data_IF_277779973461
#
_entry.id   IF_277779973461
#
_cell.length_a   1.000
_cell.length_b   1.000
_cell.length_c   1.000
_cell.angle_alpha   90.00
_cell.angle_beta   90.00
_cell.angle_gamma   90.00
#
_symmetry.space_group_name_H-M   'P 1'
#
loop_
_entity.id
_entity.type
_entity.pdbx_description
1 polymer ?
#
# COMPACT_ATOMS: atom_id res chain seq x y z
N UNK A 1 0.67 17.85 22.26
CA UNK A 1 -0.25 16.42 22.01
C UNK A 1 0.68 15.56 21.36
N UNK A 2 0.84 14.03 21.33
CA UNK A 2 1.19 12.91 20.60
C UNK A 2 0.24 12.88 19.72
N UNK A 3 1.09 13.24 18.33
CA UNK A 3 0.47 12.31 16.97
C UNK A 3 -0.17 11.05 16.79
N UNK A 4 -1.37 11.12 16.66
CA UNK A 4 -1.97 10.40 16.17
C UNK A 4 -2.36 10.08 14.58
N UNK A 5 -2.90 8.81 14.41
CA UNK A 5 -3.95 8.74 12.57
C UNK A 5 -5.19 8.40 13.37
N UNK A 6 -6.51 8.13 12.46
CA UNK A 6 -7.62 7.79 12.98
C UNK A 6 -7.75 6.79 11.32
N UNK A 7 -7.74 5.53 11.83
CA UNK A 7 -7.54 4.82 10.63
C UNK A 7 -8.66 4.18 10.04
N UNK A 8 -9.52 5.12 10.46
CA UNK A 8 -11.20 4.51 9.84
C UNK A 8 -12.42 5.62 10.88
N UNK A 9 -12.89 6.43 9.70
CA UNK A 9 -13.75 7.52 10.19
C UNK A 9 -14.64 7.40 8.88
N UNK A 10 -15.95 7.63 9.26
CA UNK A 10 -16.80 8.02 8.10
C UNK A 10 -17.47 9.24 8.34
N UNK A 11 -16.36 10.67 7.95
CA UNK A 11 -16.67 11.58 8.17
C UNK A 11 -17.67 12.27 6.81
N UNK A 12 -17.67 11.81 5.77
CA UNK A 12 -18.48 12.25 4.51
C UNK A 12 -19.79 11.68 5.06
N UNK A 13 -20.25 11.23 5.61
CA UNK A 13 -21.67 10.90 6.24
C UNK A 13 -22.92 11.94 6.70
N UNK A 14 -24.01 12.47 6.05
CA UNK A 14 -24.80 13.36 5.86
C UNK A 14 -25.24 13.95 7.92
N UNK A 15 -24.44 12.82 8.85
CA UNK A 15 -24.50 13.47 10.10
C UNK A 15 -23.52 14.66 10.28
N UNK A 16 -22.38 14.31 9.50
CA UNK A 16 -21.50 16.05 9.71
C UNK A 16 -21.68 16.73 8.93
N UNK A 17 -23.10 16.97 8.10
CA UNK A 17 -22.73 18.40 6.92
C UNK A 17 -22.47 19.35 7.66
N UNK A 18 -23.22 19.60 8.45
CA UNK A 18 -23.33 21.07 9.14
C UNK A 18 -21.98 21.72 10.29
N UNK A 19 -20.96 20.31 10.35
CA UNK A 19 -20.14 20.71 11.17
C UNK A 19 -18.72 20.02 10.65
N UNK A 20 -18.60 19.75 9.33
CA UNK A 20 -17.78 18.71 9.19
C UNK A 20 -16.91 19.87 9.03
N UNK A 21 -16.59 21.07 8.77
CA UNK A 21 -15.30 21.55 9.21
C UNK A 21 -14.38 21.68 10.58
N UNK A 22 -15.31 22.07 10.93
CA UNK A 22 -15.21 22.07 12.64
C UNK A 22 -14.73 20.85 13.23
N UNK A 23 -15.08 19.58 12.90
CA UNK A 23 -14.57 18.43 13.05
C UNK A 23 -13.37 18.07 12.99
N UNK A 24 -13.01 18.50 11.73
CA UNK A 24 -11.71 18.08 11.17
C UNK A 24 -10.64 19.35 12.29
N UNK A 25 -11.13 20.89 12.09
CA UNK A 25 -10.13 21.51 13.38
C UNK A 25 -10.20 20.93 14.23
N UNK A 26 -11.14 20.26 15.44
CA UNK A 26 -11.19 19.58 16.22
C UNK A 26 -10.24 18.50 16.26
N UNK A 27 -9.95 18.01 15.37
CA UNK A 27 -9.51 16.62 15.13
C UNK A 27 -8.01 16.69 15.48
N UNK A 28 -7.34 18.16 14.25
CA UNK A 28 -6.26 18.44 14.39
C UNK A 28 -5.67 19.08 15.79
N UNK A 29 -6.42 19.56 16.71
CA UNK A 29 -6.31 20.31 17.98
C UNK A 29 -5.76 18.77 18.79
N UNK A 30 -6.83 18.00 18.94
CA UNK A 30 -6.74 16.84 19.46
C UNK A 30 -5.19 16.02 18.96
N UNK A 31 -4.14 16.32 18.23
CA UNK A 31 -3.13 15.91 17.58
C UNK A 31 -2.92 14.80 16.46
N UNK A 32 -4.66 15.14 15.88
CA UNK A 32 -4.84 13.92 14.75
C UNK A 32 -4.17 14.85 13.75
N UNK A 33 -3.27 13.55 12.99
CA UNK A 33 -2.36 14.02 11.56
C UNK A 33 -3.21 13.86 10.36
N UNK A 34 -3.63 12.17 10.26
CA UNK A 34 -4.54 11.92 8.90
C UNK A 34 -6.05 11.10 9.85
N UNK A 35 -6.68 11.39 8.83
CA UNK A 35 -7.78 10.44 8.86
C UNK A 35 -8.54 9.48 7.66
N UNK A 36 -8.43 8.49 7.77
CA UNK A 36 -8.88 7.43 6.96
C UNK A 36 -10.17 7.83 6.64
N UNK A 37 -10.73 8.15 5.60
CA UNK A 37 -12.27 8.65 5.07
C UNK A 37 -12.88 7.10 4.64
N UNK A 38 -13.65 6.43 5.17
CA UNK A 38 -14.24 5.18 4.30
C UNK A 38 -15.13 5.23 3.35
N UNK A 39 -15.44 5.05 2.59
CA UNK A 39 -16.66 5.37 1.50
C UNK A 39 -17.16 4.10 1.66
N UNK A 40 -18.37 3.07 1.79
CA UNK A 40 -19.29 2.88 2.01
C UNK A 40 -20.23 2.88 0.63
N UNK A 41 -19.83 1.17 -0.56
CA UNK A 41 -20.82 1.55 -1.92
C UNK A 41 -19.69 2.21 -2.44
N UNK A 42 -20.43 2.56 -3.79
CA UNK A 42 -19.86 3.37 -4.84
C UNK A 42 -19.80 4.80 -4.76
N UNK A 43 -21.01 5.18 -4.33
CA UNK A 43 -21.38 6.68 -4.05
C UNK A 43 -20.87 6.91 -2.59
N UNK A 44 -20.90 6.46 -1.77
CA UNK A 44 -20.11 6.55 -0.62
C UNK A 44 -18.85 6.59 -1.00
N UNK A 45 -18.08 5.92 -1.66
CA UNK A 45 -16.34 5.55 -2.06
C UNK A 45 -15.88 7.07 -3.15
N UNK A 46 -17.15 7.61 -4.01
CA UNK A 46 -16.68 8.90 -4.51
C UNK A 46 -16.57 10.20 -3.85
N UNK A 47 -17.56 9.88 -2.68
CA UNK A 47 -17.83 11.32 -1.80
C UNK A 47 -16.31 11.16 -1.26
N UNK A 48 -16.00 10.10 -0.55
CA UNK A 48 -14.79 9.58 0.39
C UNK A 48 -13.35 10.25 -0.88
N UNK A 49 -13.48 9.93 -1.90
CA UNK A 49 -12.06 10.36 -2.66
C UNK A 49 -12.26 11.86 -2.85
N UNK A 50 -13.44 12.72 -3.33
CA UNK A 50 -13.67 14.09 -3.41
C UNK A 50 -13.18 14.97 -2.38
N UNK A 51 -13.83 14.54 -0.79
CA UNK A 51 -12.98 15.01 0.61
C UNK A 51 -11.84 14.87 0.69
N UNK A 52 -10.92 13.73 0.18
CA UNK A 52 -9.46 13.73 0.66
C UNK A 52 -9.00 13.88 -0.62
N UNK A 53 -9.53 15.06 -1.94
CA UNK A 53 -8.57 15.48 -2.50
C UNK A 53 -8.55 17.08 -2.32
N UNK A 54 -10.27 17.23 -1.60
CA UNK A 54 -10.07 18.84 -0.45
C UNK A 54 -10.04 19.13 0.60
N UNK A 55 -9.40 18.09 1.45
CA UNK A 55 -8.84 18.29 2.56
C UNK A 55 -7.62 17.56 2.83
N UNK A 56 -7.00 17.99 2.87
CA UNK A 56 -5.29 17.41 3.76
C UNK A 56 -5.10 16.57 4.61
N UNK A 57 -6.00 16.64 5.76
CA UNK A 57 -6.18 15.59 7.06
C UNK A 57 -6.80 14.63 6.33
N UNK A 58 -7.06 14.34 5.35
CA UNK A 58 -7.95 13.07 4.47
C UNK A 58 -6.91 12.06 3.81
N UNK A 59 -6.78 11.06 3.53
CA UNK A 59 -6.96 9.46 2.83
C UNK A 59 -8.12 8.71 2.77
N UNK A 60 -8.48 8.89 1.43
CA UNK A 60 -9.56 7.84 0.90
C UNK A 60 -9.37 6.34 0.93
N UNK A 61 -10.35 5.55 1.87
CA UNK A 61 -10.31 4.64 1.76
C UNK A 61 -11.71 4.20 0.91
N UNK A 62 -11.98 3.03 -0.17
CA UNK A 62 -12.96 2.72 -0.84
C UNK A 62 -13.26 1.24 -0.95
N UNK A 63 -14.50 1.13 -0.50
CA UNK A 63 -14.78 -0.18 -0.94
C UNK A 63 -16.96 -0.40 -1.35
N UNK A 64 -16.79 -1.68 -1.12
CA UNK A 64 -18.02 -2.38 -1.26
C UNK A 64 -18.45 -2.74 -0.20
N UNK A 65 -19.12 -2.37 0.95
CA UNK A 65 -19.23 -2.99 2.25
C UNK A 65 -20.29 -4.31 1.85
N UNK A 66 -20.09 -5.10 2.58
CA UNK A 66 -20.84 -6.13 2.73
C UNK A 66 -22.54 -6.21 2.65
N UNK A 67 -23.28 -5.30 3.39
CA UNK A 67 -24.77 -5.33 3.17
C UNK A 67 -24.67 -4.42 1.97
N UNK A 68 -23.98 -3.90 0.80
CA UNK A 68 -24.13 -3.29 -0.37
C UNK A 68 -23.90 -4.53 -1.16
N UNK A 69 -23.40 -6.10 -0.83
CA UNK A 69 -23.15 -7.09 -2.08
C UNK A 69 -24.12 -7.00 -2.89
N UNK A 70 -25.60 -6.71 -2.60
CA UNK A 70 -26.30 -6.71 -3.55
C UNK A 70 -26.44 -5.87 -4.87
N UNK A 71 -25.55 -4.86 -4.94
CA UNK A 71 -24.78 -3.95 -5.89
C UNK A 71 -23.54 -4.31 -7.10
N UNK A 72 -22.97 -5.23 -6.35
CA UNK A 72 -21.73 -5.78 -6.41
C UNK A 72 -21.61 -5.53 -7.95
N UNK A 73 -22.59 -6.45 -8.86
CA UNK A 73 -22.76 -6.46 -10.40
C UNK A 73 -23.07 -4.76 -11.21
N UNK A 74 -23.55 -4.43 -11.01
CA UNK A 74 -24.11 -3.21 -11.28
C UNK A 74 -23.19 -2.69 -10.95
N UNK A 75 -22.10 -2.05 -10.02
CA UNK A 75 -21.60 -1.03 -9.44
C UNK A 75 -19.71 -1.38 -9.86
N UNK A 76 -19.44 -2.86 -9.91
CA UNK A 76 -18.17 -3.26 -10.30
C UNK A 76 -17.23 -2.65 -11.14
N UNK A 77 -17.39 -2.44 -12.32
CA UNK A 77 -16.45 -1.99 -13.54
C UNK A 77 -16.51 -0.02 -12.83
N UNK A 78 -17.59 0.91 -12.42
CA UNK A 78 -17.36 1.45 -12.08
C UNK A 78 -16.41 1.94 -10.79
N UNK A 79 -16.51 0.83 -9.95
CA UNK A 79 -16.09 0.85 -8.63
C UNK A 79 -14.05 0.48 -9.22
N UNK A 80 -14.17 -0.50 -9.63
CA UNK A 80 -12.88 -0.77 -10.33
C UNK A 80 -12.30 0.52 -11.08
N UNK A 81 -12.48 0.93 -11.69
CA UNK A 81 -12.32 2.22 -12.74
C UNK A 81 -11.81 3.41 -11.16
N UNK A 82 -12.88 3.53 -10.44
CA UNK A 82 -12.34 4.61 -9.74
C UNK A 82 -11.27 4.27 -9.25
N UNK A 83 -11.06 3.17 -8.32
CA UNK A 83 -9.65 2.88 -7.43
C UNK A 83 -7.99 2.97 -8.40
N UNK A 84 -8.82 2.55 -9.62
CA UNK A 84 -7.62 2.92 -10.88
C UNK A 84 -7.00 3.96 -11.44
N UNK A 85 -8.18 4.98 -11.03
CA UNK A 85 -7.69 6.22 -11.39
C UNK A 85 -7.76 7.10 -10.35
N UNK A 86 -8.02 7.24 -9.26
CA UNK A 86 -7.73 8.04 -8.10
C UNK A 86 -6.73 8.03 -7.42
N UNK A 87 -6.57 8.83 -6.44
CA UNK A 87 -5.37 8.38 -4.89
C UNK A 87 -6.06 7.55 -3.99
N UNK A 88 -6.29 6.18 -3.94
CA UNK A 88 -6.46 5.63 -2.98
C UNK A 88 -5.95 5.06 -1.82
N UNK A 89 -5.96 4.77 -0.44
CA UNK A 89 -5.19 4.88 0.21
C UNK A 89 -5.50 2.92 0.47
N UNK A 90 -6.44 2.65 0.57
CA UNK A 90 -6.84 1.44 0.83
C UNK A 90 -8.21 0.70 0.55
N UNK A 91 -8.07 -0.29 0.06
CA UNK A 91 -9.50 -1.10 -0.67
C UNK A 91 -10.37 -1.34 0.60
N UNK A 92 -11.34 -0.58 1.00
CA UNK A 92 -12.26 -1.25 2.36
C UNK A 92 -13.22 0.56 1.97
N UNK A 93 -14.53 0.01 3.22
CA UNK A 93 -14.97 -1.21 3.99
C UNK A 93 -15.27 -2.29 3.08
N UNK A 94 -14.45 -3.34 3.16
CA UNK A 94 -15.41 -5.01 2.43
C UNK A 94 -15.38 -5.71 3.93
N UNK A 95 -15.83 -7.02 3.33
CA UNK A 95 -16.05 -8.05 4.48
C UNK A 95 -17.09 -8.87 4.66
N UNK A 96 -17.87 -9.32 5.47
CA UNK A 96 -19.00 -10.02 6.34
C UNK A 96 -19.91 -9.24 7.47
N UNK A 97 -20.61 -9.45 7.28
CA UNK A 97 -21.86 -8.57 8.07
C UNK A 97 -22.57 -9.40 7.95
N UNK A 98 -23.05 -10.46 9.03
CA UNK A 98 -23.88 -11.81 9.47
C UNK A 98 -25.31 -11.19 10.53
N UNK A 99 -24.83 -10.33 10.92
CA UNK A 99 -25.81 -9.43 12.07
C UNK A 99 -27.01 -8.84 11.25
N UNK A 100 -26.43 -7.95 10.91
CA UNK A 100 -27.73 -6.96 9.34
C UNK A 100 -27.94 -7.87 8.20
N UNK A 101 -27.24 -8.73 7.77
CA UNK A 101 -27.57 -9.82 6.46
C UNK A 101 -28.42 -9.29 5.21
N UNK A 102 -28.10 -7.55 4.76
CA UNK A 102 -28.93 -6.78 4.03
C UNK A 102 -28.43 -7.82 2.31
N UNK A 103 -27.90 -8.53 2.38
CA UNK A 103 -27.11 -9.35 1.37
C UNK A 103 -26.71 -10.67 1.53
N UNK A 104 -26.93 -11.73 0.70
CA UNK A 104 -26.62 -13.02 1.03
C UNK A 104 -25.36 -13.19 1.40
N UNK A 105 -24.97 -14.46 2.01
CA UNK A 105 -23.15 -14.59 2.77
C UNK A 105 -22.75 -14.85 1.43
N UNK A 106 -22.92 -15.65 0.22
CA UNK A 106 -22.46 -16.03 -0.81
C UNK A 106 -22.12 -14.52 -1.65
N UNK A 107 -23.09 -13.59 -1.93
CA UNK A 107 -22.66 -12.48 -2.31
C UNK A 107 -21.40 -11.00 -1.45
N UNK A 108 -21.32 -11.73 -0.45
CA UNK A 108 -20.72 -10.79 0.32
C UNK A 108 -19.31 -11.48 0.54
N UNK A 109 -19.12 -13.12 0.38
CA UNK A 109 -18.29 -13.51 0.16
C UNK A 109 -17.30 -13.36 -1.13
N UNK A 110 -18.23 -12.80 -2.04
CA UNK A 110 -17.98 -12.92 -3.26
C UNK A 110 -17.52 -11.62 -3.37
N UNK A 111 -17.92 -10.81 -3.31
CA UNK A 111 -17.44 -9.73 -3.01
C UNK A 111 -16.39 -8.94 -2.22
N UNK A 112 -16.36 -9.75 -1.25
CA UNK A 112 -15.15 -10.01 -0.94
C UNK A 112 -13.58 -10.12 -1.23
N UNK A 113 -13.95 -11.14 -2.15
CA UNK A 113 -12.88 -11.86 -2.64
C UNK A 113 -12.44 -11.17 -3.68
N UNK A 114 -13.45 -10.72 -4.84
CA UNK A 114 -12.59 -9.49 -5.42
C UNK A 114 -12.29 -8.15 -5.49
N UNK A 115 -12.85 -7.92 -4.35
CA UNK A 115 -11.84 -6.25 -3.92
C UNK A 115 -10.73 -6.97 -2.73
N UNK A 116 -10.26 -8.35 -1.97
CA UNK A 116 -9.20 -8.47 -1.76
C UNK A 116 -8.46 -8.43 -3.26
N UNK A 117 -8.97 -9.33 -4.24
CA UNK A 117 -8.15 -9.42 -5.41
C UNK A 117 -7.54 -8.22 -6.27
N UNK A 118 -8.40 -7.20 -6.24
CA UNK A 118 -8.26 -5.43 -6.87
C UNK A 118 -7.39 -5.16 -5.86
N UNK A 119 -7.29 -5.24 -4.37
CA UNK A 119 -6.83 -4.58 -3.14
C UNK A 119 -4.67 -5.69 -3.85
N UNK A 120 -4.60 -6.65 -3.99
CA UNK A 120 -3.58 -7.27 -4.26
C UNK A 120 -2.85 -6.83 -5.71
N UNK A 121 -4.52 -6.34 -6.72
CA UNK A 121 -3.41 -6.32 -8.31
C UNK A 121 -2.93 -4.85 -8.12
N UNK A 122 -3.39 -4.21 -6.99
CA UNK A 122 -3.09 -2.04 -6.88
C UNK A 122 -1.96 -2.69 -5.97
N UNK A 123 -1.57 -3.62 -4.84
CA UNK A 123 -0.56 -3.37 -4.00
C UNK A 123 -1.07 -2.71 -2.52
N UNK A 124 -2.46 -1.95 -2.54
CA UNK A 124 -3.00 -1.19 -1.72
C UNK A 124 -3.36 -2.58 -0.41
N UNK A 125 -3.37 -1.59 0.85
CA UNK A 125 -4.06 -2.52 1.87
C UNK A 125 -5.51 -2.38 1.60
N UNK A 126 -6.38 -3.65 2.44
CA UNK A 126 -7.29 -3.24 2.26
C UNK A 126 -8.55 -3.85 4.29
N UNK A 127 -9.24 -2.78 4.46
CA UNK A 127 -9.53 -2.75 5.79
C UNK A 127 -11.07 -3.34 5.67
N UNK A 128 -10.99 -4.37 7.08
CA UNK A 128 -12.21 -5.83 7.12
C UNK A 128 -13.05 -5.41 8.18
N UNK A 129 -14.17 -5.26 7.26
CA UNK A 129 -15.73 -5.26 7.97
C UNK A 129 -15.77 -6.81 8.49
N UNK A 130 -15.70 -6.81 10.17
CA UNK A 130 -16.25 -8.48 10.70
C UNK A 130 -17.53 -8.20 11.50
N UNK A 131 -18.64 -8.86 10.90
CA UNK A 131 -19.88 -8.77 12.35
C UNK A 131 -20.43 -10.20 12.15
N UNK A 132 -20.42 -11.13 13.44
CA UNK A 132 -21.14 -12.27 13.32
C UNK A 132 -20.72 -13.00 12.44
N UNK A 133 -19.42 -12.87 11.66
CA UNK A 133 -19.13 -13.43 10.38
C UNK A 133 -17.43 -14.34 10.89
N UNK A 134 -17.11 -14.29 12.03
CA UNK A 134 -15.19 -14.33 12.17
C UNK A 134 -14.93 -15.79 11.51
N UNK A 135 -15.90 -17.20 11.75
CA UNK A 135 -15.19 -17.95 10.92
C UNK A 135 -15.34 -17.94 9.46
N UNK A 136 -16.09 -17.75 8.50
CA UNK A 136 -16.07 -17.37 7.26
C UNK A 136 -15.15 -16.40 6.85
N UNK A 137 -14.83 -15.40 7.64
CA UNK A 137 -13.99 -14.37 7.27
C UNK A 137 -12.80 -15.16 7.48
N UNK A 138 -12.32 -15.48 8.24
CA UNK A 138 -10.44 -16.44 8.50
C UNK A 138 -10.77 -17.46 7.61
N UNK A 139 -11.43 -18.56 7.10
CA UNK A 139 -11.55 -19.02 5.74
C UNK A 139 -11.45 -18.20 4.67
N UNK A 140 -11.70 -17.21 4.15
CA UNK A 140 -12.06 -16.45 3.37
C UNK A 140 -10.39 -15.58 2.88
N UNK A 141 -10.22 -15.14 3.99
CA UNK A 141 -8.50 -14.57 4.38
C UNK A 141 -7.63 -15.59 4.20
N UNK A 142 -7.84 -16.80 4.92
CA UNK A 142 -6.51 -17.96 4.30
C UNK A 142 -6.92 -18.15 2.91
N UNK A 143 -7.86 -18.81 2.84
CA UNK A 143 -7.78 -19.09 0.99
C UNK A 143 -7.30 -17.62 0.15
N UNK A 144 -7.49 -16.71 0.25
CA UNK A 144 -6.87 -15.31 -0.45
C UNK A 144 -5.17 -15.31 -0.48
N UNK A 145 -4.92 -15.39 0.89
CA UNK A 145 -3.14 -15.45 1.40
C UNK A 145 -3.10 -14.07 0.53
N UNK A 146 -3.25 -13.03 1.20
CA UNK A 146 -3.03 -11.65 1.13
C UNK A 146 -2.84 -11.33 2.44
N UNK A 147 -1.93 -10.92 2.84
CA UNK A 147 -1.83 -10.53 4.05
C UNK A 147 -1.80 -9.02 4.55
N UNK A 148 -2.10 -8.05 3.78
CA UNK A 148 -1.70 -6.85 3.69
C UNK A 148 -3.13 -6.42 4.10
N UNK A 149 -4.12 -6.76 5.11
CA UNK A 149 -5.49 -6.36 5.39
C UNK A 149 -5.36 -6.20 6.70
N UNK A 150 -6.28 -5.36 7.46
CA UNK A 150 -6.47 -4.83 9.05
C UNK A 150 -7.95 -5.47 9.26
N UNK A 151 -8.41 -5.73 10.05
CA UNK A 151 -9.45 -5.90 10.81
C UNK A 151 -10.14 -4.74 11.55
N UNK A 152 -10.91 -3.78 10.97
CA UNK A 152 -11.04 -2.53 11.46
C UNK A 152 -12.50 -3.02 12.52
N UNK A 153 -12.70 -2.22 13.66
CA UNK A 153 -13.22 -1.99 15.04
C UNK A 153 -13.45 -3.79 15.13
N UNK A 154 -12.36 -4.12 15.65
CA UNK A 154 -12.29 -5.91 15.86
C UNK A 154 -13.19 -6.02 17.32
N UNK A 155 -14.12 -6.90 17.68
CA UNK A 155 -14.91 -7.46 18.36
C UNK A 155 -14.88 -8.75 19.07
N UNK A 156 -13.77 -9.20 18.20
CA UNK A 156 -13.54 -10.90 18.61
C UNK A 156 -13.14 -11.03 20.05
N UNK A 157 -13.10 -12.21 20.13
CA UNK A 157 -11.98 -12.98 21.22
C UNK A 157 -10.27 -12.42 21.51
N UNK A 158 -9.65 -12.71 21.90
CA UNK A 158 -8.05 -12.96 22.20
C UNK A 158 -7.45 -13.90 20.88
N UNK A 159 -8.32 -15.35 21.09
CA UNK A 159 -7.85 -16.42 20.25
C UNK A 159 -8.51 -16.21 18.30
N UNK A 160 -9.28 -15.22 18.42
CA UNK A 160 -9.96 -15.06 17.07
C UNK A 160 -8.97 -13.70 16.12
N UNK A 161 -8.37 -13.22 17.56
CA UNK A 161 -7.42 -11.66 17.08
C UNK A 161 -6.12 -12.67 16.71
N UNK A 162 -5.28 -13.72 17.49
CA UNK A 162 -4.28 -14.50 17.14
C UNK A 162 -4.48 -14.98 15.83
N UNK A 163 -5.47 -15.87 15.35
CA UNK A 163 -6.05 -16.53 13.99
C UNK A 163 -5.75 -15.20 13.06
N UNK A 164 -6.21 -14.32 13.06
CA UNK A 164 -6.24 -13.22 12.33
C UNK A 164 -4.31 -12.62 12.42
N UNK A 165 -3.65 -12.43 13.21
CA UNK A 165 -2.57 -12.17 13.36
C UNK A 165 -1.79 -12.82 12.57
N UNK A 166 -1.35 -14.66 12.81
CA UNK A 166 -1.35 -15.59 12.04
C UNK A 166 -0.80 -15.59 10.53
N UNK A 167 -2.36 -15.09 10.06
CA UNK A 167 -2.65 -15.22 8.98
C UNK A 167 -1.96 -13.57 8.77
N UNK A 168 -1.10 -12.98 9.09
CA UNK A 168 -0.14 -11.27 8.79
C UNK A 168 -1.46 -10.36 8.95
N UNK A 169 -2.73 -10.46 9.73
CA UNK A 169 -3.28 -8.85 9.14
C UNK A 169 -3.40 -8.38 10.51
N UNK A 170 -3.80 -6.77 10.52
CA UNK A 170 -3.52 -6.09 11.67
C UNK A 170 -4.67 -6.15 12.35
N UNK A 171 -5.06 -5.91 13.53
CA UNK A 171 -6.28 -4.94 14.43
C UNK A 171 -6.16 -4.12 14.76
N UNK A 172 -7.53 -3.17 14.19
CA UNK A 172 -7.91 -1.79 14.95
C UNK A 172 -8.96 -2.11 15.85
N UNK A 173 -8.76 -0.94 17.11
CA UNK A 173 -9.56 -0.81 18.14
C UNK A 173 -10.09 0.75 17.77
N UNK A 174 -11.41 0.63 18.63
CA UNK A 174 -12.60 1.91 18.26
C UNK A 174 -12.67 1.72 19.71
N UNK A 175 -13.75 2.53 20.00
CA UNK A 175 -14.18 3.62 21.51
C UNK A 175 -14.51 2.32 21.84
N UNK A 176 -15.10 1.61 21.69
CA UNK A 176 -15.81 0.44 22.11
C UNK A 176 -15.01 -0.63 23.14
N UNK A 177 -14.14 -0.20 23.10
CA UNK A 177 -12.78 -0.85 23.68
C UNK A 177 -12.87 -0.61 24.80
N UNK A 178 -13.08 0.95 25.03
CA UNK A 178 -13.09 1.42 26.77
C UNK A 178 -14.40 1.19 27.49
N UNK A 179 -15.26 0.73 27.41
CA UNK A 179 -16.73 0.43 27.44
C UNK A 179 -16.97 -0.45 28.87
N UNK A 180 -17.13 -0.59 29.97
CA UNK A 180 -16.59 -1.57 30.97
C UNK A 180 -17.41 -2.36 31.40
N UNK A 181 -18.16 -2.98 30.24
CA UNK A 181 -18.67 -4.26 29.63
C UNK A 181 -17.77 -4.93 28.82
N UNK A 182 -17.09 -4.52 28.38
CA UNK A 182 -16.81 -4.93 27.34
C UNK A 182 -15.23 -5.75 27.41
N UNK A 183 -15.23 -6.90 28.29
CA UNK A 183 -13.53 -7.63 29.33
C UNK A 183 -13.18 -8.12 28.16
N UNK A 184 -14.00 -8.93 27.54
CA UNK A 184 -13.41 -9.91 26.56
C UNK A 184 -12.64 -9.00 25.01
N UNK A 185 -13.19 -7.98 24.86
CA UNK A 185 -12.31 -7.46 23.94
C UNK A 185 -11.30 -6.58 24.99
N UNK A 186 -10.97 -6.31 25.93
CA UNK A 186 -10.38 -6.11 26.38
C UNK A 186 -9.18 -6.40 26.98
N UNK A 187 -9.13 -8.06 26.61
CA UNK A 187 -8.19 -9.41 26.63
C UNK A 187 -8.00 -9.24 25.34
N UNK A 188 -8.47 -9.46 24.45
CA UNK A 188 -8.28 -9.39 23.38
C UNK A 188 -7.05 -8.04 23.04
N UNK A 189 -7.60 -7.03 23.16
CA UNK A 189 -6.52 -5.49 22.73
C UNK A 189 -5.37 -5.99 23.55
N UNK A 190 -4.86 -6.28 24.93
CA UNK A 190 -4.12 -6.80 25.92
C UNK A 190 -3.01 -7.98 25.28
N UNK A 191 -3.65 -8.73 24.52
CA UNK A 191 -2.96 -9.74 23.47
C UNK A 191 -2.10 -9.34 22.16
N UNK A 192 -3.08 -8.56 21.23
CA UNK A 192 -2.73 -7.74 20.14
C UNK A 192 -1.32 -6.89 20.29
N UNK A 193 -0.14 -7.78 19.69
CA UNK A 193 1.34 -6.99 19.86
C UNK A 193 1.34 -5.17 19.42
N UNK A 194 1.96 -4.50 19.93
CA UNK A 194 2.13 -2.80 19.30
C UNK A 194 1.94 -2.81 17.93
N UNK A 195 3.50 -3.80 17.36
CA UNK A 195 3.54 -3.72 16.01
C UNK A 195 2.26 -4.32 15.10
N UNK A 196 1.60 -4.71 15.40
CA UNK A 196 0.18 -4.69 15.31
C UNK A 196 -1.49 -4.69 14.92
N UNK A 197 -0.98 -3.12 15.61
CA UNK A 197 -1.95 -2.92 16.69
C UNK A 197 -2.33 -1.32 16.05
N UNK A 198 -4.15 -1.13 15.56
CA UNK A 198 -4.30 0.25 14.71
C UNK A 198 -5.09 1.26 15.81
N UNK A 199 -5.36 2.28 16.04
CA UNK A 199 -6.42 3.11 16.12
C UNK A 199 -7.34 3.67 15.55
N UNK A 200 -8.56 3.65 15.58
CA UNK A 200 -9.76 4.26 15.05
C UNK A 200 -10.72 4.71 15.85
N UNK A 201 -11.68 5.73 15.40
CA UNK A 201 -13.29 6.22 16.16
C UNK A 201 -14.23 5.33 15.44
N UNK A 202 -14.08 4.87 14.33
CA UNK A 202 -15.30 4.41 13.57
C UNK A 202 -16.61 5.52 13.41
N UNK A 203 -16.47 6.51 13.73
CA UNK A 203 -16.84 8.11 13.70
C UNK A 203 -17.81 8.00 12.63
N UNK A 204 -19.25 8.13 12.68
CA UNK A 204 -20.01 8.62 13.78
C UNK A 204 -20.38 7.79 14.80
N UNK A 205 -19.98 6.52 14.71
CA UNK A 205 -20.41 4.90 15.78
C UNK A 205 -19.57 4.98 17.00
N UNK A 206 -20.14 4.52 17.80
CA UNK A 206 -18.90 3.85 18.87
C UNK A 206 -18.66 4.83 19.74
N UNK A 207 -18.75 5.88 20.16
CA UNK A 207 -18.44 7.15 21.02
C UNK A 207 -17.41 6.19 22.53
N UNK A 208 -16.24 6.44 22.61
CA UNK A 208 -15.29 5.62 23.75
C UNK A 208 -16.59 6.14 25.09
N UNK A 209 -16.28 5.53 26.29
CA UNK A 209 -16.91 5.31 27.40
C UNK A 209 -17.51 6.96 27.91
N UNK A 210 -16.06 8.04 28.20
CA UNK A 210 -16.60 9.37 28.13
C UNK A 210 -17.39 10.22 27.82
N UNK A 211 -17.89 9.71 26.48
CA UNK A 211 -18.57 10.69 25.24
C UNK A 211 -19.70 9.67 24.90
N UNK A 212 -20.15 8.54 25.26
CA UNK A 212 -21.01 8.03 25.31
C UNK A 212 -22.70 8.60 25.31
N UNK A 213 -23.63 8.19 23.92
CA UNK A 213 -24.80 8.73 23.99
C UNK A 213 -24.34 9.97 23.12
N UNK A 214 -23.59 10.31 22.88
CA UNK A 214 -22.86 11.41 21.89
C UNK A 214 -22.45 10.80 20.41
N UNK A 215 -22.69 11.50 19.20
CA UNK A 215 -21.53 11.35 17.81
C UNK A 215 -20.70 11.54 18.51
N UNK A 216 -19.76 10.40 17.54
CA UNK A 216 -18.59 10.25 17.54
C UNK A 216 -17.76 10.94 16.41
N UNK A 217 -16.35 11.49 17.04
CA UNK A 217 -15.82 12.22 15.91
C UNK A 217 -14.03 11.72 15.96
N UNK A 218 -13.58 11.69 15.17
CA UNK A 218 -12.04 11.45 15.14
C UNK A 218 -11.02 12.27 16.17
N UNK A 219 -11.21 13.05 16.42
CA UNK A 219 -10.84 13.89 17.88
C UNK A 219 -10.84 12.94 18.75
N UNK A 220 -11.89 12.08 19.09
CA UNK A 220 -11.87 11.34 20.43
C UNK A 220 -10.49 9.96 20.24
N UNK A 221 -10.36 9.66 19.14
CA UNK A 221 -9.65 8.90 19.07
C UNK A 221 -8.36 9.09 19.95
N UNK A 222 -8.07 10.20 20.76
CA UNK A 222 -7.16 10.16 21.84
C UNK A 222 -7.19 9.52 23.55
N UNK A 223 -9.08 9.77 23.47
CA UNK A 223 -9.65 8.42 24.64
C UNK A 223 -9.27 7.50 24.22
N UNK A 224 -9.39 6.82 23.02
CA UNK A 224 -9.13 5.21 22.68
C UNK A 224 -7.62 5.25 22.85
N UNK A 225 -6.71 5.72 22.40
CA UNK A 225 -5.58 5.85 22.94
C UNK A 225 -5.18 5.92 24.33
N UNK A 226 -5.24 6.66 25.27
CA UNK A 226 -5.17 6.79 26.46
C UNK A 226 -5.72 5.75 27.36
N UNK A 227 -6.87 4.89 26.79
CA UNK A 227 -7.23 4.20 27.69
C UNK A 227 -6.28 2.41 27.47
N UNK A 228 -6.31 2.28 26.16
CA UNK A 228 -5.07 0.94 25.58
C UNK A 228 -3.80 1.39 26.31
N UNK A 229 -3.10 2.62 26.27
CA UNK A 229 -2.14 2.58 26.70
C UNK A 229 -1.91 2.21 28.07
N UNK A 230 -2.90 2.49 29.00
CA UNK A 230 -3.18 2.16 30.46
C UNK A 230 -3.34 0.59 30.55
N UNK A 231 -4.24 0.42 29.57
CA UNK A 231 -4.43 -1.19 29.44
C UNK A 231 -3.13 -2.39 28.66
N UNK A 232 -2.03 -1.85 28.33
CA UNK A 232 -1.21 -2.40 27.83
C UNK A 232 0.24 -2.18 28.85
N UNK A 233 0.11 -0.62 29.56
CA UNK A 233 1.17 -0.37 30.50
C UNK A 233 2.34 0.14 30.22
N UNK A 234 1.93 1.14 28.79
CA UNK A 234 2.86 1.70 28.27
C UNK A 234 2.40 3.39 28.12
N UNK A 235 3.52 4.35 27.57
CA UNK A 235 3.07 5.86 28.13
C UNK A 235 1.75 5.90 26.77
N UNK A 236 1.53 7.22 26.92
CA UNK A 236 0.57 7.55 25.65
C UNK A 236 1.28 7.91 24.78
N UNK A 237 2.64 8.36 24.90
CA UNK A 237 3.21 8.60 24.06
C UNK A 237 4.50 7.37 23.05
N UNK A 238 4.53 6.59 23.72
CA UNK A 238 4.86 5.48 23.12
C UNK A 238 3.83 4.94 22.12
N UNK A 239 2.57 4.53 22.79
CA UNK A 239 1.52 4.02 22.33
C UNK A 239 1.67 4.72 20.75
N UNK A 240 1.12 6.03 20.82
CA UNK A 240 0.53 7.15 19.86
C UNK A 240 1.98 6.61 18.66
N UNK A 241 3.26 7.08 19.10
CA UNK A 241 4.44 7.00 18.50
C UNK A 241 4.46 5.19 17.51
N UNK A 242 4.00 4.07 18.45
CA UNK A 242 3.87 2.72 17.29
C UNK A 242 3.07 2.96 16.60
N UNK A 243 1.80 3.17 17.16
CA UNK A 243 0.46 2.83 16.10
C UNK A 243 0.26 4.06 14.86
N UNK A 244 1.27 4.80 15.39
CA UNK A 244 0.86 6.11 13.93
C UNK A 244 2.01 5.65 13.05
N UNK A 245 3.30 4.72 13.59
CA UNK A 245 4.35 4.37 12.62
C UNK A 245 3.86 3.07 11.71
N UNK A 246 3.03 2.43 12.23
CA UNK A 246 2.00 1.40 11.86
C UNK A 246 1.31 1.69 11.14
N UNK A 247 0.56 2.60 11.03
CA UNK A 247 -0.57 3.28 10.38
C UNK A 247 0.28 3.55 9.05
N UNK A 248 0.99 4.38 9.28
CA UNK A 248 1.91 5.21 7.96
C UNK A 248 2.44 4.06 7.08
N UNK A 249 3.29 3.30 7.78
CA UNK A 249 4.01 2.31 7.03
C UNK A 249 2.75 1.39 5.96
N UNK A 250 1.58 1.00 6.73
CA UNK A 250 0.67 -0.21 6.50
C UNK A 250 -0.34 0.51 5.47
N UNK A 251 -0.39 1.80 5.41
CA UNK A 251 -1.11 2.90 4.27
C UNK A 251 -0.92 3.43 3.01
N UNK A 252 0.94 3.52 3.43
CA UNK A 252 1.63 4.18 2.73
C UNK A 252 1.42 5.68 2.52
N UNK A 253 1.19 6.15 4.27
CA UNK A 253 0.81 7.38 4.40
C UNK A 253 2.05 7.83 4.40
N UNK A 254 2.44 9.47 3.52
CA UNK A 254 3.61 9.79 3.73
C UNK A 254 3.24 11.32 4.53
N UNK A 255 4.20 11.81 4.93
CA UNK A 255 4.34 13.34 5.66
C UNK A 255 4.12 14.30 4.32
N UNK A 256 3.21 15.17 5.01
CA UNK A 256 3.05 16.05 3.61
C UNK A 256 4.28 16.86 3.73
N UNK A 257 4.28 16.64 2.12
CA UNK A 257 5.00 17.82 1.29
C UNK A 257 5.21 19.09 0.84
N UNK A 258 5.99 19.77 1.47
CA UNK A 258 5.67 21.62 1.34
C UNK A 258 6.20 21.75 -0.02
N UNK A 259 6.87 20.93 -0.75
CA UNK A 259 7.40 21.41 -1.84
C UNK A 259 6.67 19.96 -3.57
N UNK A 260 6.57 20.47 -4.28
CA UNK A 260 6.30 20.20 -5.98
C UNK A 260 5.74 18.53 -6.23
N UNK A 261 5.19 18.09 -7.13
CA UNK A 261 4.34 17.05 -7.56
C UNK A 261 5.51 15.59 -7.49
N UNK A 262 6.35 15.92 -7.61
CA UNK A 262 7.86 14.74 -7.69
C UNK A 262 8.11 14.77 -9.18
N UNK A 263 9.08 14.03 -9.59
CA UNK A 263 10.05 14.23 -10.73
C UNK A 263 9.40 13.26 -11.56
N UNK A 264 8.60 12.75 -12.45
CA UNK A 264 8.08 11.92 -13.36
C UNK A 264 9.37 11.35 -14.14
N UNK A 265 10.20 12.32 -14.68
CA UNK A 265 11.48 11.82 -15.62
C UNK A 265 12.74 12.12 -15.37
N UNK A 266 13.17 11.63 -15.21
CA UNK A 266 14.60 12.06 -14.59
C UNK A 266 16.12 11.28 -15.54
N UNK A 267 17.49 11.75 -15.68
CA UNK A 267 18.46 11.83 -16.27
C UNK A 267 19.57 11.09 -15.66
N UNK A 268 20.06 9.94 -15.75
CA UNK A 268 20.90 9.10 -14.93
C UNK A 268 21.87 8.62 -15.91
N UNK A 269 23.18 9.29 -16.36
CA UNK A 269 24.11 8.87 -17.42
C UNK A 269 22.95 9.52 -18.65
N UNK A 270 23.16 8.27 -19.64
CA UNK A 270 23.19 8.51 -21.00
C UNK A 270 21.44 7.68 -20.94
N UNK A 271 20.81 7.29 -19.71
CA UNK A 271 19.30 7.00 -19.68
C UNK A 271 18.45 7.59 -19.06
N UNK A 272 17.21 8.05 -19.94
CA UNK A 272 16.05 8.41 -18.86
C UNK A 272 15.47 7.49 -18.36
N UNK A 273 14.71 8.05 -16.94
CA UNK A 273 14.40 7.04 -15.80
C UNK A 273 12.90 7.61 -15.96
N UNK A 274 11.81 6.48 -15.77
CA UNK A 274 10.71 7.14 -15.49
C UNK A 274 10.11 6.56 -14.23
N UNK A 275 9.19 7.41 -13.56
CA UNK A 275 8.27 6.98 -12.62
C UNK A 275 7.37 6.70 -13.01
N UNK A 276 6.37 5.62 -12.62
CA UNK A 276 5.07 4.81 -12.76
C UNK A 276 4.04 4.88 -11.91
N UNK A 277 4.44 5.00 -10.82
CA UNK A 277 3.70 4.54 -9.57
C UNK A 277 4.63 5.02 -8.56
N UNK A 278 4.19 5.54 -6.78
CA UNK A 278 4.40 5.32 -5.80
C UNK A 278 4.19 4.37 -4.91
N UNK A 279 3.26 3.65 -5.63
CA UNK A 279 3.00 1.99 -4.39
C UNK A 279 4.40 0.79 -5.05
N UNK A 280 4.29 0.51 -4.09
CA UNK A 280 5.23 -0.81 -3.61
C UNK A 280 5.24 -1.85 -2.98
N UNK A 281 5.01 -3.35 -3.81
CA UNK A 281 5.24 -4.38 -2.79
C UNK A 281 6.36 -4.79 -1.74
N UNK A 282 7.43 -3.95 -2.08
CA UNK A 282 8.15 -4.40 -1.13
C UNK A 282 8.46 -2.85 -0.09
N UNK A 283 8.91 -3.55 0.95
CA UNK A 283 9.22 -2.15 1.92
C UNK A 283 11.17 -2.70 2.27
N UNK A 284 12.04 -2.53 1.07
CA UNK A 284 13.07 -2.13 1.41
C UNK A 284 13.91 -1.43 2.20
N UNK A 285 14.57 -2.01 3.23
CA UNK A 285 15.29 -0.84 4.49
C UNK A 285 16.25 0.27 3.76
N UNK A 286 16.88 -0.13 2.90
CA UNK A 286 17.79 1.11 2.11
C UNK A 286 17.28 1.74 0.73
N UNK A 287 15.66 1.74 0.74
CA UNK A 287 15.18 2.23 -0.53
C UNK A 287 14.93 4.00 0.29
N UNK A 288 15.07 4.47 -0.64
CA UNK A 288 14.88 5.92 -0.37
C UNK A 288 13.53 5.99 0.20
N UNK A 289 12.51 5.60 -0.62
CA UNK A 289 10.82 5.79 -0.21
C UNK A 289 10.59 5.93 1.30
N UNK A 290 11.47 4.62 2.27
CA UNK A 290 11.11 4.63 3.74
C UNK A 290 12.04 5.94 4.63
N UNK A 291 12.71 6.62 3.86
CA UNK A 291 13.56 7.99 4.14
C UNK A 291 12.70 9.60 4.12
N UNK A 292 13.40 10.25 4.96
CA UNK A 292 12.39 11.57 4.68
C UNK A 292 11.97 11.69 3.46
N UNK A 293 13.44 12.18 2.72
CA UNK A 293 13.95 13.46 2.00
C UNK A 293 12.61 12.68 0.42
N UNK A 294 13.17 11.37 -0.40
CA UNK A 294 12.59 10.52 -0.94
C UNK A 294 13.30 11.04 -2.20
N UNK A 295 14.73 11.46 -2.23
CA UNK A 295 15.40 11.91 -3.20
C UNK A 295 16.33 10.73 -2.94
N UNK A 296 16.38 10.53 -5.36
CA UNK A 296 17.79 9.65 -5.09
C UNK A 296 18.27 10.52 -6.23
N UNK A 297 19.79 10.37 -6.51
CA UNK A 297 20.36 10.80 -7.07
C UNK A 297 20.09 12.07 -7.83
N UNK A 298 20.05 12.92 -6.72
CA UNK A 298 19.97 14.00 -7.08
C UNK A 298 18.11 14.82 -6.76
N UNK A 299 17.35 14.05 -7.81
CA UNK A 299 16.07 13.96 -7.89
C UNK A 299 14.90 13.35 -6.53
N UNK A 300 14.14 14.19 -6.86
CA UNK A 300 12.81 14.07 -5.73
C UNK A 300 12.02 13.11 -6.20
N UNK A 301 11.63 11.93 -5.90
CA UNK A 301 11.12 11.05 -6.96
C UNK A 301 9.60 10.31 -6.18
N UNK A 302 8.70 11.45 -5.45
CA UNK A 302 7.76 11.60 -4.24
C UNK A 302 6.56 12.02 -5.32
N UNK A 303 5.93 11.36 -6.36
CA UNK A 303 4.86 11.44 -7.06
C UNK A 303 3.54 11.78 -6.21
N UNK A 304 3.06 12.84 -6.83
CA UNK A 304 1.60 12.93 -5.93
C UNK A 304 0.04 12.10 -6.30
N UNK A 305 1.17 11.59 -7.39
CA UNK A 305 -0.39 10.95 -8.10
C UNK A 305 0.69 10.06 -9.15
N UNK A 306 -0.07 8.99 -9.68
CA UNK A 306 0.60 7.77 -11.09
C UNK A 306 0.52 9.15 -11.89
N UNK A 307 1.04 8.80 -12.87
CA UNK A 307 0.64 9.75 -14.34
C UNK A 307 0.14 8.80 -15.05
N UNK A 308 -0.28 9.44 -16.06
CA UNK A 308 -1.16 8.80 -17.16
C UNK A 308 -0.23 8.63 -18.32
N UNK A 309 -0.47 7.81 -19.32
CA UNK A 309 0.49 7.23 -20.65
C UNK A 309 0.66 8.75 -21.08
N UNK A 310 -0.14 8.98 -21.63
CA UNK A 310 0.22 10.68 -22.91
C UNK A 310 1.00 11.46 -21.76
N UNK A 311 0.82 11.42 -20.27
CA UNK A 311 2.08 12.56 -19.92
C UNK A 311 3.30 12.15 -19.65
N UNK A 312 3.44 10.94 -19.34
CA UNK A 312 5.03 10.02 -19.78
C UNK A 312 5.08 10.36 -21.17
N UNK A 313 4.78 10.40 -21.85
CA UNK A 313 5.22 9.94 -23.44
C UNK A 313 5.34 11.70 -23.66
N UNK A 314 4.85 12.75 -23.44
CA UNK A 314 5.12 14.10 -23.82
C UNK A 314 6.59 14.38 -22.95
N UNK A 315 6.55 13.93 -21.70
CA UNK A 315 8.04 14.56 -21.00
C UNK A 315 9.37 13.45 -21.17
N UNK A 316 8.84 12.39 -22.19
CA UNK A 316 10.21 11.54 -23.11
C UNK A 316 10.71 12.26 -23.89
N UNK A 317 9.48 13.24 -24.73
CA UNK A 317 9.48 13.64 -26.36
C UNK A 317 10.35 12.75 -27.06
N UNK A 318 11.83 13.10 -27.63
CA UNK A 318 12.19 12.19 -28.37
C UNK A 318 13.08 11.36 -28.18
N UNK A 319 12.56 10.01 -27.20
CA UNK A 319 13.56 8.83 -26.71
C UNK A 319 14.50 8.16 -27.50
N UNK A 320 14.84 8.66 -28.70
CA UNK A 320 15.93 8.62 -29.44
C UNK A 320 17.74 8.99 -28.81
N UNK A 321 17.16 10.12 -27.89
CA UNK A 321 17.82 10.52 -27.69
C UNK A 321 19.00 10.55 -26.24
N UNK A 322 18.13 9.37 -25.78
CA UNK A 322 18.37 8.54 -24.84
C UNK A 322 18.97 6.88 -25.16
N UNK A 323 20.31 6.64 -24.27
CA UNK A 323 20.60 5.21 -24.62
C UNK A 323 19.31 3.99 -24.41
N UNK A 324 18.68 4.25 -23.24
CA UNK A 324 17.87 3.35 -22.48
C UNK A 324 16.49 4.34 -21.75
N UNK A 325 15.25 3.87 -22.12
CA UNK A 325 14.41 4.35 -21.49
C UNK A 325 13.84 3.64 -20.57
N UNK A 326 13.89 3.73 -19.25
CA UNK A 326 14.42 2.91 -18.06
C UNK A 326 12.63 3.13 -17.23
N UNK A 327 12.08 2.13 -16.75
CA UNK A 327 10.73 2.34 -16.24
C UNK A 327 11.27 1.84 -14.64
N UNK A 328 11.46 2.42 -14.09
CA UNK A 328 11.78 2.93 -12.36
C UNK A 328 11.70 4.30 -11.50
N UNK A 329 11.69 4.09 -10.32
CA UNK A 329 11.10 4.83 -9.26
C UNK A 329 11.14 4.37 -8.14
N UNK A 330 10.76 5.09 -7.62
CA UNK A 330 10.09 4.69 -5.52
C UNK A 330 9.02 3.82 -5.95
N UNK A 331 8.38 3.56 -6.62
CA UNK A 331 7.37 2.81 -6.61
C UNK A 331 7.45 1.04 -7.76
N UNK A 332 6.94 0.40 -7.63
CA UNK A 332 7.01 -0.74 -8.43
C UNK A 332 6.56 -1.00 -9.72
N UNK A 333 6.96 -0.39 -10.97
CA UNK A 333 6.36 0.00 -12.60
C UNK A 333 5.41 -1.38 -12.86
N UNK A 334 5.23 -2.58 -12.27
CA UNK A 334 4.41 -3.77 -12.82
C UNK A 334 3.45 -3.75 -11.92
N UNK A 335 3.08 -2.62 -11.18
CA UNK A 335 1.68 -2.48 -10.69
C UNK A 335 0.95 -1.97 -11.61
N UNK A 336 1.43 -0.98 -12.43
CA UNK A 336 0.92 -0.23 -13.78
C UNK A 336 1.26 -1.23 -14.67
N UNK A 337 0.75 -2.10 -15.15
CA UNK A 337 1.00 -2.74 -15.96
C UNK A 337 0.64 -2.59 -17.53
N UNK A 338 -0.49 -2.24 -17.32
CA UNK A 338 -1.08 -1.95 -18.69
C UNK A 338 -0.72 -0.54 -19.38
N UNK A 339 -0.67 0.43 -18.45
CA UNK A 339 0.07 2.10 -18.50
C UNK A 339 1.22 1.66 -19.06
N UNK A 340 2.51 0.98 -18.30
CA UNK A 340 3.32 0.65 -18.82
C UNK A 340 3.63 -0.26 -20.30
N UNK A 341 2.89 -1.16 -20.56
CA UNK A 341 2.74 -1.76 -21.82
C UNK A 341 2.29 -0.96 -22.93
N UNK A 342 1.24 0.25 -22.75
CA UNK A 342 0.92 1.44 -23.87
C UNK A 342 1.88 1.99 -23.98
N UNK A 343 2.56 2.51 -22.99
CA UNK A 343 4.12 3.67 -23.31
C UNK A 343 5.08 2.75 -23.97
N UNK A 344 5.43 1.72 -22.88
CA UNK A 344 6.38 0.80 -24.16
C UNK A 344 6.25 0.57 -25.12
N UNK A 345 5.09 0.31 -26.19
CA UNK A 345 4.37 0.12 -27.42
C UNK A 345 4.72 1.65 -28.44
N UNK A 346 4.63 2.19 -28.03
CA UNK A 346 4.53 3.54 -27.99
C UNK A 346 5.81 3.98 -28.36
N UNK A 347 7.03 3.76 -27.10
CA UNK A 347 8.51 3.95 -27.29
C UNK A 347 9.33 3.36 -28.62
N UNK A 348 8.48 1.86 -28.42
CA UNK A 348 9.22 1.17 -29.49
C UNK A 348 9.26 1.12 -30.61
N UNK A 349 7.77 1.73 -31.33
CA UNK A 349 7.11 2.78 -32.36
C UNK A 349 8.25 3.67 -33.26
N UNK A 350 8.48 4.53 -31.80
CA UNK A 350 9.59 5.57 -31.98
C UNK A 350 11.42 5.27 -31.71
N UNK A 351 11.83 3.59 -31.99
CA UNK A 351 12.99 3.06 -32.08
C UNK A 351 13.35 3.14 -30.51
N UNK A 352 12.78 3.19 -29.25
CA UNK A 352 13.55 3.27 -27.88
C UNK A 352 13.96 1.81 -27.42
N UNK A 353 14.93 2.00 -26.76
CA UNK A 353 15.20 0.90 -26.03
C UNK A 353 15.08 0.82 -24.90
N UNK A 354 13.94 -0.04 -24.24
CA UNK A 354 12.90 -0.21 -23.28
C UNK A 354 13.35 -1.40 -22.07
N UNK A 355 14.00 -0.30 -20.72
CA UNK A 355 14.35 -1.49 -19.77
C UNK A 355 12.97 -1.11 -18.43
N UNK A 356 12.71 -2.43 -17.67
CA UNK A 356 12.05 -2.54 -16.82
C UNK A 356 12.94 -2.68 -15.67
N UNK A 357 13.00 -1.86 -14.26
CA UNK A 357 13.62 -2.40 -13.21
C UNK A 357 12.35 -2.31 -12.14
N UNK A 358 12.32 -3.60 -11.39
CA UNK A 358 11.40 -4.37 -10.78
C UNK A 358 11.67 -5.58 -9.97
N UNK A 359 10.77 -5.27 -8.72
CA UNK A 359 11.39 -6.25 -7.42
C UNK A 359 11.15 -7.64 -8.13
N UNK A 360 10.55 -7.94 -9.21
CA UNK A 360 10.35 -8.89 -9.56
C UNK A 360 8.78 -10.02 -9.62
N UNK A 361 8.18 -8.96 -8.59
CA UNK A 361 6.46 -9.54 -8.17
C UNK A 361 5.53 -9.63 -9.24
N UNK A 362 5.93 -9.07 -10.40
CA UNK A 362 5.04 -9.19 -11.48
C UNK A 362 4.07 -10.13 -11.69
N UNK A 363 4.54 -11.56 -11.45
CA UNK A 363 3.53 -12.54 -12.02
C UNK A 363 2.57 -12.87 -10.63
N UNK A 364 3.26 -12.44 -9.08
CA UNK A 364 2.39 -12.28 -8.25
C UNK A 364 1.53 -11.16 -7.85
N UNK A 365 1.47 -9.71 -8.22
CA UNK A 365 0.65 -8.64 -8.50
C UNK A 365 -0.86 -9.16 -9.27
N UNK A 366 -0.49 -9.46 -10.23
CA UNK A 366 -1.53 -10.13 -11.27
C UNK A 366 -2.05 -11.67 -10.90
N UNK A 367 -1.30 -12.72 -10.36
CA UNK A 367 -1.78 -13.97 -10.05
C UNK A 367 -1.79 -15.00 -11.15
N UNK A 368 -1.04 -14.21 -12.17
CA UNK A 368 -0.92 -14.60 -13.69
C UNK A 368 0.84 -14.51 -14.40
N UNK A 369 1.25 -15.41 -14.99
CA UNK A 369 2.30 -14.78 -15.66
C UNK A 369 2.17 -13.49 -16.82
N UNK A 370 2.78 -12.74 -16.60
CA UNK A 370 2.68 -11.60 -17.23
C UNK A 370 3.64 -11.31 -18.69
N UNK A 371 4.98 -11.93 -18.08
CA UNK A 371 5.82 -12.22 -19.06
C UNK A 371 5.54 -12.10 -20.35
N UNK A 372 4.81 -13.04 -21.01
CA UNK A 372 4.43 -12.97 -22.41
C UNK A 372 3.91 -11.48 -22.79
N UNK A 373 3.57 -10.81 -22.24
CA UNK A 373 3.00 -9.22 -22.40
C UNK A 373 4.20 -8.75 -22.54
N UNK A 374 5.18 -8.83 -21.85
CA UNK A 374 6.67 -7.28 -22.27
C UNK A 374 7.15 -8.07 -23.64
N UNK A 375 7.07 -8.91 -24.39
CA UNK A 375 7.68 -9.75 -25.61
C UNK A 375 7.63 -8.66 -26.62
N UNK A 376 8.38 -8.45 -27.41
CA UNK A 376 8.59 -7.01 -28.26
C UNK A 376 8.45 -6.00 -28.14
N UNK A 377 8.22 -5.41 -26.37
CA UNK A 377 7.56 -4.09 -26.27
C UNK A 377 8.93 -4.09 -25.04
N UNK A 378 9.68 -4.74 -24.38
CA UNK A 378 10.93 -4.20 -23.54
C UNK A 378 11.85 -5.17 -23.93
N UNK A 379 12.75 -4.65 -24.11
CA UNK A 379 14.23 -5.02 -24.27
C UNK A 379 14.98 -6.04 -22.95
N UNK A 380 14.77 -5.20 -22.31
CA UNK A 380 15.53 -5.96 -20.30
C UNK A 380 15.03 -5.59 -19.52
N UNK A 381 14.78 -6.47 -18.63
CA UNK A 381 13.84 -6.39 -17.05
C UNK A 381 15.69 -6.64 -16.43
N UNK A 382 15.63 -5.88 -15.41
CA UNK A 382 16.50 -5.78 -14.19
C UNK A 382 15.88 -5.70 -12.82
N UNK A 383 15.64 -6.98 -12.33
CA UNK A 383 15.13 -7.74 -11.14
C UNK A 383 16.13 -7.62 -9.32
N UNK A 384 15.69 -6.83 -8.44
CA UNK A 384 16.19 -7.06 -7.46
C UNK A 384 15.94 -7.96 -6.53
N UNK A 385 17.05 -8.70 -6.53
CA UNK A 385 17.33 -10.47 -6.31
C UNK A 385 17.68 -9.74 -4.36
N UNK A 386 18.49 -8.72 -4.26
CA UNK A 386 18.66 -8.51 -2.89
C UNK A 386 19.17 -9.38 -1.98
N UNK A 387 18.96 -10.96 -1.86
CA UNK A 387 19.44 -11.76 -1.12
C UNK A 387 19.50 -12.96 -1.79
N UNK A 388 20.35 -13.84 -1.23
CA UNK A 388 20.57 -15.27 -1.59
C UNK A 388 19.17 -16.30 -0.79
N UNK A 389 18.41 -15.65 0.16
CA UNK A 389 17.29 -16.70 0.98
C UNK A 389 16.22 -16.01 1.07
N UNK A 390 15.25 -16.67 1.71
CA UNK A 390 14.12 -16.16 2.00
C UNK A 390 13.90 -15.03 3.27
N UNK A 391 14.59 -16.21 4.29
CA UNK A 391 15.03 -15.44 5.30
C UNK A 391 15.76 -13.91 5.73
N UNK A 392 16.81 -13.95 4.71
CA UNK A 392 17.61 -12.52 4.66
C UNK A 392 16.54 -11.38 3.98
N UNK A 393 15.76 -11.95 2.85
CA UNK A 393 14.82 -11.22 1.63
C UNK A 393 13.76 -10.80 2.54
N UNK A 394 12.84 -11.21 3.62
CA UNK A 394 11.69 -10.86 4.44
C UNK A 394 12.72 -10.09 5.84
N UNK A 395 13.58 -9.91 5.56
CA UNK A 395 14.56 -9.21 7.00
C UNK A 395 14.62 -7.62 6.46
N UNK A 396 15.19 -7.95 4.87
CA UNK A 396 15.75 -6.31 3.97
C UNK A 396 14.73 -5.99 3.41
N UNK A 397 13.88 -7.18 2.74
CA UNK A 397 12.98 -6.16 2.10
C UNK A 397 11.39 -7.31 2.40
N UNK A 398 10.96 -6.42 3.26
CA UNK A 398 9.46 -7.20 3.74
C UNK A 398 8.80 -7.20 2.47
N UNK A 399 8.17 -8.06 2.23
CA UNK A 399 6.76 -7.33 0.74
C UNK A 399 5.48 -7.92 1.54
N UNK A 400 4.65 -7.16 0.48
CA UNK A 400 3.21 -7.71 0.85
C UNK A 400 3.02 -9.01 0.46
N UNK A 401 3.63 -9.82 -0.16
CA UNK A 401 3.16 -11.54 -0.50
C UNK A 401 3.96 -12.28 0.55
N UNK A 402 4.76 -11.67 1.57
CA UNK A 402 5.52 -12.12 2.57
C UNK A 402 6.17 -13.76 1.86
N UNK A 403 5.73 -14.84 2.82
CA UNK A 403 6.63 -16.39 2.27
C UNK A 403 6.79 -16.83 0.67
N UNK A 404 5.72 -16.11 0.29
CA UNK A 404 6.06 -16.37 -1.28
C UNK A 404 6.39 -15.21 -2.19
N UNK A 405 7.02 -14.11 -1.82
CA UNK A 405 7.94 -13.31 -2.71
C UNK A 405 8.91 -13.70 -2.61
N UNK A 406 9.58 -14.07 -2.28
CA UNK A 406 11.63 -14.73 -2.56
C UNK A 406 11.39 -15.60 -3.65
N UNK A 407 10.13 -16.68 -3.93
CA UNK A 407 10.42 -17.45 -4.75
C UNK A 407 9.63 -16.94 -6.24
N UNK A 408 8.70 -16.13 -5.65
CA UNK A 408 7.95 -15.11 -6.91
C UNK A 408 9.41 -14.51 -7.74
N UNK A 409 9.59 -14.00 -7.29
CA UNK A 409 10.50 -13.30 -7.66
C UNK A 409 11.39 -14.28 -8.48
N UNK A 410 12.80 -15.39 -8.19
CA UNK A 410 12.97 -16.32 -9.02
C UNK A 410 11.92 -16.95 -9.91
N UNK A 411 10.64 -17.29 -10.02
CA UNK A 411 9.58 -17.69 -10.70
C UNK A 411 9.51 -16.51 -12.05
N UNK A 412 9.75 -15.38 -11.55
CA UNK A 412 9.20 -14.08 -12.56
C UNK A 412 10.57 -14.24 -13.69
N UNK A 413 11.53 -14.57 -12.79
CA UNK A 413 13.51 -14.47 -13.74
C UNK A 413 13.13 -15.53 -14.87
N UNK A 414 12.46 -16.96 -14.88
CA UNK A 414 12.47 -17.58 -15.36
C UNK A 414 11.39 -17.60 -16.58
N UNK A 415 10.45 -16.70 -15.77
CA UNK A 415 9.19 -16.93 -17.38
C UNK A 415 9.97 -15.92 -17.80
N UNK A 416 10.28 -14.63 -17.35
CA UNK A 416 10.52 -13.96 -18.00
C UNK A 416 11.85 -13.84 -19.36
N UNK A 417 12.93 -15.18 -18.49
CA UNK A 417 13.95 -15.36 -19.83
C UNK A 417 13.82 -16.19 -20.85
N UNK A 418 12.16 -16.64 -20.97
CA UNK A 418 11.76 -17.40 -22.03
C UNK A 418 11.41 -16.36 -23.22
N UNK A 419 11.21 -14.96 -23.06
CA UNK A 419 10.15 -13.80 -23.63
C UNK A 419 11.47 -12.85 -24.10
N UNK A 420 12.21 -12.64 -23.08
CA UNK A 420 12.95 -11.36 -23.05
C UNK A 420 14.30 -11.43 -23.20
N UNK A 421 14.94 -10.58 -24.51
CA UNK A 421 16.35 -10.75 -24.56
C UNK A 421 17.73 -10.48 -23.50
N UNK A 422 16.89 -9.76 -22.51
CA UNK A 422 18.04 -9.92 -21.81
C UNK A 422 17.05 -9.60 -20.31
N UNK A 423 17.30 -10.45 -19.15
CA UNK A 423 17.14 -10.65 -17.46
C UNK A 423 18.36 -10.35 -17.32
N UNK A 424 18.38 -9.78 -15.81
CA UNK A 424 18.96 -8.98 -14.95
C UNK A 424 18.77 -9.49 -13.69
N UNK A 425 19.53 -10.52 -12.73
CA UNK A 425 19.58 -10.23 -11.06
C UNK A 425 20.62 -8.99 -10.68
N UNK A 426 19.85 -8.13 -9.87
CA UNK A 426 20.67 -6.73 -9.38
C UNK A 426 20.92 -7.77 -7.38
N UNK A 427 21.84 -6.94 -7.58
CA UNK A 427 22.20 -7.33 -5.89
C UNK A 427 22.67 -6.55 -4.84
N UNK A 428 22.08 -5.58 -3.98
CA UNK A 428 22.99 -4.26 -3.02
C UNK A 428 24.14 -4.63 -2.33
N UNK A 429 25.51 -4.71 -2.87
CA UNK A 429 26.64 -5.31 -2.45
C UNK A 429 26.83 -4.00 -1.06
N UNK A 430 27.37 -4.89 0.19
CA UNK A 430 27.63 -4.53 1.27
C UNK A 430 25.86 -4.19 2.11
N UNK A 431 25.14 -4.51 1.81
CA UNK A 431 23.77 -5.10 3.05
C UNK A 431 23.99 -5.88 3.95
N UNK A 432 23.98 -5.69 5.15
CA UNK A 432 24.02 -6.63 5.79
C UNK A 432 23.79 -8.38 5.79
N UNK A 433 24.07 -9.18 5.73
CA UNK A 433 24.01 -10.34 5.57
C UNK A 433 23.96 -10.86 4.20
N UNK A 434 23.70 -10.57 3.52
CA UNK A 434 23.74 -10.58 2.10
C UNK A 434 25.11 -10.95 1.26
N UNK A 435 24.87 -12.44 0.69
CA UNK A 435 25.58 -12.95 -0.10
C UNK A 435 26.01 -12.91 -1.54
N UNK A 436 27.16 -12.55 -1.77
CA UNK A 436 26.77 -11.58 -3.57
C UNK A 436 27.18 -13.00 -4.19
N UNK A 437 28.32 -14.03 -3.93
CA UNK A 437 28.16 -14.89 -4.24
C UNK A 437 27.39 -16.02 -3.92
N UNK A 438 26.22 -15.81 -3.77
CA UNK A 438 25.32 -16.95 -3.31
C UNK A 438 23.78 -16.53 -4.13
N UNK A 439 24.51 -15.12 -4.17
CA UNK A 439 22.99 -14.34 -5.29
C UNK A 439 23.12 -15.11 -7.18
N UNK A 440 25.03 -14.65 -6.83
CA UNK A 440 25.50 -15.27 -8.48
C UNK A 440 25.30 -16.77 -9.12
N UNK A 441 25.39 -17.43 -7.65
CA UNK A 441 24.95 -18.98 -8.15
C UNK A 441 23.16 -18.90 -8.42
N UNK A 442 22.55 -17.77 -7.36
CA UNK A 442 21.02 -18.39 -7.76
C UNK A 442 20.86 -17.69 -9.19
N UNK A 443 21.19 -16.38 -10.00
CA UNK A 443 21.04 -16.06 -11.16
C UNK A 443 21.94 -17.28 -12.03
N UNK A 444 22.90 -17.65 -12.08
CA UNK A 444 23.04 -19.05 -12.75
C UNK A 444 22.24 -20.22 -13.11
N UNK A 445 21.46 -20.78 -12.05
CA UNK A 445 20.52 -21.14 -11.49
C UNK A 445 19.36 -21.13 -12.48
N UNK A 446 18.85 -19.85 -12.50
CA UNK A 446 17.64 -19.90 -13.10
C UNK A 446 18.08 -18.76 -14.73
N UNK A 447 19.71 -19.02 -15.23
CA UNK A 447 19.91 -18.91 -15.79
C UNK A 447 19.90 -17.46 -16.94
N UNK A 448 19.99 -16.37 -15.91
CA UNK A 448 19.86 -15.04 -16.00
C UNK A 448 21.24 -14.61 -15.91
N UNK A 449 21.57 -12.99 -15.99
CA UNK A 449 22.69 -12.26 -16.00
C UNK A 449 22.52 -11.58 -14.04
N UNK A 450 23.67 -11.30 -13.82
CA UNK A 450 24.12 -11.06 -12.42
C UNK A 450 24.67 -9.36 -12.57
N UNK A 451 24.53 -8.82 -11.95
CA UNK A 451 24.97 -7.16 -11.50
C UNK A 451 24.91 -7.30 -9.65
N UNK A 452 26.09 -7.17 -9.10
CA UNK A 452 26.03 -6.38 -7.96
C UNK A 452 25.99 -4.41 -7.86
N UNK A 453 25.51 -4.32 -7.11
CA UNK A 453 25.55 -2.71 -6.97
C UNK A 453 26.08 -2.45 -5.60
N UNK A 454 27.12 -1.18 -5.31
CA UNK A 454 27.26 -0.96 -3.92
C UNK A 454 26.16 -0.01 -3.45
N UNK A 455 26.28 -0.76 -1.74
CA UNK A 455 25.18 0.41 -0.90
C UNK A 455 25.19 2.06 -1.11
N UNK A 456 26.67 2.03 -1.08
CA UNK A 456 27.12 3.69 -0.96
C UNK A 456 26.71 4.41 -2.56
N UNK A 457 26.49 3.61 -3.67
CA UNK A 457 25.90 4.53 -4.68
C UNK A 457 24.17 4.85 -4.54
N UNK A 458 23.93 3.68 -3.23
CA UNK A 458 22.18 4.54 -3.13
C UNK A 458 22.37 5.37 -2.38
N UNK A 459 22.96 6.16 -1.38
CA UNK A 459 23.54 7.14 -0.51
C UNK A 459 24.04 8.31 -0.83
N UNK A 460 25.01 8.01 -1.42
CA UNK A 460 26.07 9.13 -1.61
C UNK A 460 25.51 9.93 -3.38
N UNK A 461 24.74 9.83 -4.10
CA UNK A 461 24.76 10.86 -5.14
C UNK A 461 23.93 12.24 -4.91
N UNK A 462 24.65 12.48 -3.85
CA UNK A 462 24.52 13.82 -3.62
C UNK A 462 24.67 14.97 -5.06
N UNK A 463 25.03 14.60 -6.16
CA UNK A 463 25.93 15.23 -6.98
C UNK A 463 24.54 16.10 -7.92
N UNK A 464 24.87 17.29 -7.77
CA UNK A 464 23.59 18.28 -8.54
C UNK A 464 23.47 17.84 -9.87
N UNK A 465 22.32 18.21 -10.51
CA UNK A 465 22.47 17.36 -11.53
C UNK A 465 23.00 18.39 -12.68
N UNK A 466 23.72 17.78 -13.71
CA UNK A 466 24.47 18.22 -14.70
C UNK A 466 23.60 19.15 -15.62
N UNK A 467 23.91 20.44 -15.35
CA UNK A 467 22.41 21.90 -16.36
C UNK A 467 23.09 20.84 -18.07
N UNK A 468 21.54 21.09 -18.48
CA UNK A 468 21.56 20.61 -19.93
C UNK A 468 22.96 21.41 -20.69
N UNK A 469 23.45 21.80 -21.43
CA UNK A 469 24.54 22.04 -22.27
C UNK A 469 23.76 22.65 -23.07
N UNK A 470 23.32 24.15 -23.10
CA UNK A 470 22.79 25.25 -24.32
C UNK A 470 23.85 24.73 -25.29
N UNK A 471 23.48 23.90 -26.02
CA UNK A 471 23.36 23.84 -28.02
C UNK A 471 22.68 23.19 -28.78
#
# INVERSE_FOLDING_TARGET
MPELIDTHAHTGFDRFDDDRADVYRRAREAGVQTIIEVGVGLEGSRKAVELAASEPLLRAAVGIHPNEANHLERDWDAFEQLVRTHDVTAIGECGLDYYWNEAPKDLQKEAFRRQIHLARQMALPFIVHCRDAEADLIEVLRAQGYPRGVVHCFGGTAAQAQELLDLGMRISFCGNVTYKKNAQLQEAAKAVPLERLFLETDAPFLPPQPKRGKRNEPAYVVLTAEFLAQLKGVSLDELAERTTANARRFLDIKPERQDGPGTLTYVIGDNLYVSLTRLCTAHCYFCPREGPDRVAWGHDLALTRDPEAHEVLEQVGDPTRYREIVFCGLGEPMIRLQTLLEIARTLKERGARVRINTNGHGNLIHGRDVTPELKGLVDAVSISLNAQDRETYDRDCPSTFGAAAFDGILDFARCARKHLPEVIFTVVEGAEGVDVEACRAIAEQCGVSFRARPLDDLKEDRRPPIEPDER
#
